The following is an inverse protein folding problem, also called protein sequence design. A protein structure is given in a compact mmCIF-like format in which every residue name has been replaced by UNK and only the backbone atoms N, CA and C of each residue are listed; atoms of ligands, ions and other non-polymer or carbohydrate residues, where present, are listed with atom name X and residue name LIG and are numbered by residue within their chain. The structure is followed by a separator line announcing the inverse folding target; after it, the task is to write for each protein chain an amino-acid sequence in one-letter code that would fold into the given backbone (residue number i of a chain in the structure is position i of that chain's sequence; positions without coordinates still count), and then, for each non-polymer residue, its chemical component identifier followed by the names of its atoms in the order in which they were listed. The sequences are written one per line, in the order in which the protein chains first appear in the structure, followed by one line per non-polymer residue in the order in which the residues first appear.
data_IF_187339735457
#
_entry.id   IF_187339735457
#
_cell.length_a   1.000
_cell.length_b   1.000
_cell.length_c   1.000
_cell.angle_alpha   90.00
_cell.angle_beta   90.00
_cell.angle_gamma   90.00
#
_symmetry.space_group_name_H-M   'P 1'
#
loop_
_entity.id
_entity.type
_entity.pdbx_description
1 polymer ?
#
# COMPACT_ATOMS: atom_id res chain seq x y z
N UNK A 1 -18.59 -14.32 -3.30
CA UNK A 1 -18.25 -15.52 -2.51
C UNK A 1 -18.21 -14.90 -1.19
N UNK A 2 -19.34 -14.87 -0.41
CA UNK A 2 -19.13 -14.65 1.18
C UNK A 2 -18.31 -15.68 2.04
N UNK A 3 -17.21 -14.81 2.57
CA UNK A 3 -16.52 -15.16 3.79
C UNK A 3 -17.56 -15.42 4.85
N UNK A 4 -17.63 -16.90 5.15
CA UNK A 4 -18.16 -16.85 6.81
C UNK A 4 -17.29 -16.79 7.28
N UNK A 5 -17.24 -16.12 8.52
CA UNK A 5 -16.27 -15.68 9.80
C UNK A 5 -17.07 -16.14 11.39
N UNK A 6 -16.45 -16.98 11.84
CA UNK A 6 -17.47 -17.35 13.11
C UNK A 6 -16.46 -16.79 14.66
N UNK A 7 -16.64 -15.69 15.27
CA UNK A 7 -15.98 -15.13 16.54
C UNK A 7 -16.46 -15.97 17.63
N UNK A 8 -15.64 -16.48 18.62
CA UNK A 8 -16.29 -16.69 19.92
C UNK A 8 -15.81 -15.50 21.14
N UNK A 9 -17.02 -15.89 21.77
CA UNK A 9 -17.28 -14.49 22.75
C UNK A 9 -16.29 -14.76 23.91
N UNK A 10 -14.83 -15.21 23.99
CA UNK A 10 -13.74 -15.12 24.61
C UNK A 10 -12.92 -14.69 24.10
N UNK A 11 -12.26 -14.32 23.16
CA UNK A 11 -11.42 -13.57 22.17
C UNK A 11 -11.67 -12.42 22.84
N UNK A 12 -10.42 -11.32 23.01
CA UNK A 12 -9.94 -10.24 23.74
C UNK A 12 -10.89 -9.14 22.79
N UNK A 13 -11.56 -8.70 23.35
CA UNK A 13 -12.55 -7.77 22.60
C UNK A 13 -11.97 -6.84 21.61
N UNK A 14 -10.95 -6.28 21.78
CA UNK A 14 -10.16 -5.69 20.53
C UNK A 14 -9.67 -6.44 19.22
N UNK A 15 -9.65 -7.60 19.48
CA UNK A 15 -9.65 -8.71 18.11
C UNK A 15 -11.08 -8.70 17.31
N UNK A 16 -12.49 -8.11 17.82
CA UNK A 16 -13.52 -8.04 16.88
C UNK A 16 -14.07 -6.93 17.00
N UNK A 17 -13.13 -5.76 16.92
CA UNK A 17 -13.57 -4.42 16.53
C UNK A 17 -13.26 -3.95 14.86
N UNK A 18 -14.10 -3.74 14.53
CA UNK A 18 -14.13 -3.04 13.07
C UNK A 18 -14.45 -1.54 12.74
N UNK A 19 -13.34 -0.82 12.19
CA UNK A 19 -13.61 0.15 11.71
C UNK A 19 -14.99 0.86 11.25
N UNK A 20 -15.96 1.59 11.36
CA UNK A 20 -17.06 2.17 10.87
C UNK A 20 -16.53 2.72 9.66
N UNK A 21 -16.82 2.37 8.41
CA UNK A 21 -16.92 3.08 7.00
C UNK A 21 -15.09 2.29 6.70
N UNK A 22 -14.69 1.91 7.12
CA UNK A 22 -13.92 1.12 6.56
C UNK A 22 -13.92 0.27 4.85
N UNK A 23 -13.25 0.53 3.85
CA UNK A 23 -13.19 -0.04 3.24
C UNK A 23 -12.44 -1.62 2.75
N UNK A 24 -11.85 -1.62 3.53
CA UNK A 24 -10.35 -3.05 3.80
C UNK A 24 -10.96 -4.55 4.10
N UNK A 25 -11.17 -3.43 5.60
CA UNK A 25 -11.64 -4.95 7.06
C UNK A 25 -13.13 -4.20 7.05
N UNK A 26 -13.90 -5.24 6.86
CA UNK A 26 -15.94 -4.86 7.01
C UNK A 26 -16.18 -5.87 7.63
N UNK A 27 -16.92 -6.04 8.17
CA UNK A 27 -17.77 -6.89 9.22
C UNK A 27 -19.34 -6.89 8.93
N UNK A 28 -20.02 -7.74 8.41
CA UNK A 28 -21.66 -7.78 8.21
C UNK A 28 -22.12 -8.85 9.38
N UNK A 29 -22.91 -7.95 10.46
CA UNK A 29 -22.95 -9.24 11.74
C UNK A 29 -24.24 -10.03 10.65
N UNK A 30 -24.35 -10.96 10.90
CA UNK A 30 -25.79 -12.02 10.80
C UNK A 30 -26.59 -12.45 12.15
N UNK A 31 -26.15 -12.74 13.14
CA UNK A 31 -26.50 -12.95 14.19
C UNK A 31 -25.84 -12.62 15.40
N UNK A 32 -25.28 -11.98 16.56
CA UNK A 32 -24.48 -11.74 17.56
C UNK A 32 -25.29 -11.30 18.88
N UNK A 33 -25.27 -12.40 19.41
CA UNK A 33 -26.26 -12.12 21.19
C UNK A 33 -25.28 -11.73 22.26
N UNK A 34 -24.13 -11.65 21.57
CA UNK A 34 -23.21 -11.27 23.07
C UNK A 34 -22.58 -9.93 23.07
N UNK A 35 -22.62 -9.39 21.42
CA UNK A 35 -22.00 -8.30 21.42
C UNK A 35 -20.40 -8.28 21.18
N UNK A 36 -19.95 -9.62 20.94
CA UNK A 36 -18.96 -9.64 20.54
C UNK A 36 -18.17 -8.74 19.41
N UNK A 37 -18.90 -8.59 18.22
CA UNK A 37 -18.55 -7.67 17.48
C UNK A 37 -19.18 -6.32 17.27
N UNK A 38 -17.79 -5.46 17.14
CA UNK A 38 -17.76 -4.26 17.91
C UNK A 38 -17.42 -3.63 16.85
N UNK A 39 -17.94 -1.66 16.31
CA UNK A 39 -17.95 -1.21 15.13
C UNK A 39 -17.57 0.13 16.20
N UNK A 40 -15.97 0.59 15.34
CA UNK A 40 -15.39 1.39 16.70
C UNK A 40 -15.17 2.79 15.27
N UNK A 41 -15.49 3.86 15.66
CA UNK A 41 -14.77 5.04 15.10
C UNK A 41 -13.22 4.57 14.74
N UNK A 42 -12.91 5.31 13.52
CA UNK A 42 -11.84 5.00 13.26
C UNK A 42 -10.92 6.28 13.93
N UNK A 43 -9.62 5.93 14.57
CA UNK A 43 -8.64 7.40 15.32
C UNK A 43 -7.72 7.33 14.31
N UNK A 44 -7.42 8.46 13.31
CA UNK A 44 -6.12 8.67 12.36
C UNK A 44 -4.84 8.53 13.26
N UNK A 45 -4.79 9.19 14.32
CA UNK A 45 -3.68 9.20 15.39
C UNK A 45 -2.96 7.63 15.63
N UNK A 46 -4.11 6.85 15.64
CA UNK A 46 -3.23 5.30 15.63
C UNK A 46 -2.35 4.64 14.89
N UNK A 47 -2.55 5.16 13.65
CA UNK A 47 -1.81 5.04 12.38
C UNK A 47 -0.64 5.93 11.66
N UNK A 48 -0.95 7.16 12.42
CA UNK A 48 -0.19 8.22 11.80
C UNK A 48 1.33 7.75 12.30
N UNK A 49 2.37 7.95 13.13
CA UNK A 49 3.29 7.93 13.71
C UNK A 49 4.11 6.23 12.72
N UNK A 50 3.42 5.40 12.43
CA UNK A 50 3.69 4.03 11.47
C UNK A 50 3.64 4.36 10.21
N UNK A 51 2.56 5.36 9.70
CA UNK A 51 2.57 6.05 8.19
C UNK A 51 3.32 6.51 8.10
N UNK A 52 3.92 7.63 8.73
CA UNK A 52 5.42 8.78 8.68
C UNK A 52 6.69 7.90 8.93
N UNK A 53 6.95 6.79 9.55
CA UNK A 53 8.02 6.31 9.35
C UNK A 53 7.95 5.26 8.36
N UNK A 54 7.11 4.91 7.61
CA UNK A 54 7.19 4.34 6.19
C UNK A 54 6.90 5.26 5.37
N UNK A 55 6.58 6.61 4.96
CA UNK A 55 6.58 7.60 4.20
C UNK A 55 8.43 7.52 3.89
N UNK A 56 8.82 7.73 5.48
CA UNK A 56 10.84 8.21 5.38
C UNK A 56 10.78 6.79 4.76
N UNK A 57 10.68 5.53 5.58
CA UNK A 57 11.31 4.26 4.02
C UNK A 57 11.00 4.14 3.22
N UNK A 58 9.98 4.66 2.94
CA UNK A 58 9.67 5.21 1.14
C UNK A 58 10.35 5.74 0.29
N UNK A 59 10.97 7.06 1.09
CA UNK A 59 11.96 7.93 0.21
C UNK A 59 13.59 7.37 0.29
N UNK A 60 14.01 6.99 1.30
CA UNK A 60 14.77 6.23 1.55
C UNK A 60 15.13 5.05 0.39
N UNK A 61 14.36 4.12 0.52
CA UNK A 61 14.39 2.85 -0.31
C UNK A 61 14.36 3.77 -1.91
N UNK A 62 13.06 4.89 -2.43
CA UNK A 62 13.04 5.08 -3.55
C UNK A 62 14.81 6.02 -4.16
N UNK A 63 15.31 6.48 -3.44
CA UNK A 63 17.21 6.73 -2.89
C UNK A 63 17.80 6.02 -3.77
N UNK A 64 17.62 4.71 -3.75
CA UNK A 64 18.01 3.31 -4.11
C UNK A 64 18.07 3.35 -5.06
N UNK A 65 17.17 3.53 -6.24
CA UNK A 65 16.69 3.14 -7.64
C UNK A 65 17.98 2.92 -8.53
N UNK A 66 18.93 3.96 -8.40
CA UNK A 66 19.77 4.00 -9.26
C UNK A 66 20.73 2.44 -9.25
N UNK A 67 20.43 1.38 -7.98
CA UNK A 67 20.97 0.34 -8.35
C UNK A 67 20.29 -0.92 -9.15
N UNK A 68 18.78 -0.26 -9.45
CA UNK A 68 18.18 -1.25 -10.57
C UNK A 68 18.71 -0.96 -12.02
N UNK A 69 19.34 0.74 -12.22
CA UNK A 69 20.16 1.10 -13.80
C UNK A 69 21.73 0.37 -13.68
N UNK A 70 21.77 0.05 -12.32
CA UNK A 70 23.42 -0.46 -12.31
C UNK A 70 23.07 -2.45 -13.04
N UNK A 71 21.66 -2.53 -13.20
CA UNK A 71 21.94 -4.41 -13.41
C UNK A 71 21.20 -3.95 -15.21
N UNK A 72 20.40 -2.89 -15.54
CA UNK A 72 20.13 -2.08 -16.32
C UNK A 72 21.33 -2.77 -17.35
N UNK A 73 22.23 -2.05 -16.97
CA UNK A 73 23.49 -1.57 -17.86
C UNK A 73 24.25 -2.47 -18.19
N UNK A 74 24.26 -4.15 -17.60
CA UNK A 74 24.58 -4.95 -17.34
C UNK A 74 24.19 -6.24 -18.41
N UNK A 75 22.64 -5.89 -18.40
CA UNK A 75 22.16 -6.97 -19.31
C UNK A 75 21.41 -8.26 -18.09
N UNK A 76 21.12 -8.29 -16.86
CA UNK A 76 21.06 -8.90 -15.63
C UNK A 76 19.80 -8.69 -15.76
N UNK A 77 18.48 -9.18 -16.18
CA UNK A 77 17.04 -8.90 -16.22
C UNK A 77 16.44 -8.80 -14.60
N UNK A 78 16.97 -10.29 -13.96
CA UNK A 78 16.26 -10.98 -13.20
C UNK A 78 16.59 -9.88 -11.53
N UNK A 79 18.29 -9.42 -11.46
CA UNK A 79 18.85 -8.86 -10.57
C UNK A 79 17.83 -7.28 -10.60
N UNK A 80 18.06 -7.13 -12.07
CA UNK A 80 17.30 -5.70 -12.33
C UNK A 80 15.57 -5.63 -11.80
N UNK A 81 15.03 -6.88 -12.42
CA UNK A 81 13.70 -6.79 -11.70
C UNK A 81 13.88 -6.80 -9.98
N UNK A 82 14.35 -7.62 -9.65
CA UNK A 82 14.60 -7.85 -8.38
C UNK A 82 14.44 -6.01 -7.41
N UNK A 83 15.60 -5.51 -7.83
CA UNK A 83 15.82 -4.26 -7.31
C UNK A 83 15.12 -2.94 -7.68
N UNK A 84 14.04 -3.18 -9.14
CA UNK A 84 12.80 -2.84 -9.82
C UNK A 84 11.63 -2.38 -8.56
N UNK A 85 11.17 -3.97 -8.35
CA UNK A 85 10.34 -4.32 -7.09
C UNK A 85 10.68 -3.42 -5.94
N UNK A 86 12.22 -3.94 -5.45
CA UNK A 86 11.88 -3.03 -4.08
C UNK A 86 12.66 -1.47 -3.66
N UNK A 87 13.24 -0.80 -5.30
CA UNK A 87 12.98 0.41 -5.03
C UNK A 87 12.75 1.06 -5.83
N UNK A 88 11.66 0.71 -6.51
CA UNK A 88 10.60 1.64 -7.58
C UNK A 88 8.85 1.39 -6.91
N UNK A 89 8.98 0.42 -7.34
CA UNK A 89 7.30 -0.29 -7.51
C UNK A 89 6.87 -0.45 -5.88
N UNK A 90 7.95 -1.34 -4.57
CA UNK A 90 7.03 -1.43 -3.55
C UNK A 90 6.92 -0.03 -3.09
N UNK A 91 7.75 1.05 -3.23
CA UNK A 91 7.26 2.69 -2.50
C UNK A 91 6.49 3.32 -3.39
N UNK A 92 6.00 3.17 -4.20
CA UNK A 92 4.31 3.60 -5.31
C UNK A 92 3.39 2.77 -4.61
N UNK A 93 3.76 1.39 -4.35
CA UNK A 93 2.18 1.16 -3.25
C UNK A 93 2.38 1.29 -2.71
N UNK A 94 3.44 1.50 -1.35
CA UNK A 94 2.82 1.53 -0.05
C UNK A 94 2.93 3.22 0.14
N UNK A 95 3.25 4.33 -0.60
CA UNK A 95 2.32 5.65 -1.19
C UNK A 95 1.17 5.70 -1.28
N UNK A 96 0.40 4.71 -2.09
CA UNK A 96 -0.53 4.65 -2.63
C UNK A 96 -1.53 3.94 -1.52
N UNK A 97 -1.02 3.35 -0.17
CA UNK A 97 -1.79 2.90 0.78
C UNK A 97 -1.56 3.73 1.56
N UNK A 98 -0.42 4.46 1.98
CA UNK A 98 -0.58 5.70 3.10
C UNK A 98 -1.77 6.96 2.45
N UNK A 99 -2.22 6.86 0.93
CA UNK A 99 -2.90 8.12 1.10
C UNK A 99 -4.30 7.43 1.08
N UNK A 100 -4.78 5.90 0.64
CA UNK A 100 -6.19 5.45 0.44
C UNK A 100 -6.58 4.85 1.60
N UNK A 101 -5.76 3.77 2.08
CA UNK A 101 -6.10 3.11 3.05
C UNK A 101 -4.84 3.26 4.33
N UNK A 102 -4.83 4.51 5.28
CA UNK A 102 -3.86 4.90 5.58
C UNK A 102 -3.39 3.59 7.11
N UNK A 103 -4.99 3.17 7.61
CA UNK A 103 -5.07 2.05 8.79
C UNK A 103 -4.34 0.38 8.42
N UNK A 104 -4.85 0.70 7.20
CA UNK A 104 -3.88 -0.71 6.29
C UNK A 104 -2.79 -0.45 5.61
N UNK A 105 -1.49 0.42 5.95
CA UNK A 105 -0.85 0.80 4.82
C UNK A 105 0.45 -0.34 4.72
N UNK A 106 0.08 -0.75 5.59
CA UNK A 106 0.90 -2.67 5.09
C UNK A 106 0.19 -3.59 4.62
N UNK A 107 -0.69 -3.41 4.06
CA UNK A 107 -1.36 -4.45 3.00
C UNK A 107 -0.51 -4.29 1.62
N UNK A 108 0.51 -3.72 1.28
CA UNK A 108 0.59 -3.78 0.06
C UNK A 108 0.23 -4.06 -1.16
N UNK A 109 -0.08 -5.13 -2.22
CA UNK A 109 -0.61 -5.43 -3.08
C UNK A 109 -2.04 -5.87 -3.01
N UNK A 110 -2.38 -6.28 -1.44
CA UNK A 110 -3.68 -7.03 -1.09
C UNK A 110 -4.82 -6.41 -1.50
N UNK A 111 -5.68 -7.14 -1.93
CA UNK A 111 -7.20 -6.61 -2.25
C UNK A 111 -6.93 -4.83 -3.57
N UNK A 112 -5.85 -4.46 -3.50
CA UNK A 112 -5.27 -3.02 -3.85
C UNK A 112 -6.38 -2.41 -4.89
N UNK A 113 -6.58 -3.22 -6.10
CA UNK A 113 -7.37 -2.99 -7.24
C UNK A 113 -8.81 -2.48 -6.18
N UNK A 114 -8.83 -2.73 -5.47
CA UNK A 114 -10.41 -2.30 -4.69
C UNK A 114 -10.73 -1.03 -4.08
N UNK A 115 -9.10 -0.53 -3.47
CA UNK A 115 -9.03 0.34 -2.18
C UNK A 115 -8.61 1.08 -3.04
N UNK A 116 -8.38 1.57 -4.18
CA UNK A 116 -7.63 3.09 -4.90
C UNK A 116 -8.53 3.49 -6.08
N UNK A 117 -8.75 4.66 -6.73
CA UNK A 117 -9.09 4.89 -7.92
C UNK A 117 -8.21 4.41 -8.59
N UNK A 118 -9.31 4.46 -10.13
CA UNK A 118 -9.24 3.37 -10.85
C UNK A 118 -7.82 4.02 -12.15
N UNK A 119 -7.94 5.13 -12.09
CA UNK A 119 -6.54 6.26 -12.44
C UNK A 119 -5.49 5.60 -11.97
N UNK A 120 -5.07 5.81 -10.87
CA UNK A 120 -4.28 5.49 -9.63
C UNK A 120 -3.80 4.11 -10.18
N UNK A 121 -5.09 3.29 -10.02
CA UNK A 121 -4.85 1.47 -10.42
C UNK A 121 -3.91 1.64 -11.67
N UNK A 122 -4.26 2.14 -12.38
CA UNK A 122 -4.16 1.86 -14.01
C UNK A 122 -2.81 2.16 -14.22
N UNK A 123 -1.98 2.94 -13.66
CA UNK A 123 -1.13 3.39 -13.82
C UNK A 123 0.35 2.32 -12.70
N UNK A 124 -0.27 2.15 -11.35
CA UNK A 124 0.31 0.94 -11.09
C UNK A 124 0.81 -0.28 -11.93
N UNK A 125 -0.29 -0.51 -12.13
CA UNK A 125 -0.67 -1.67 -13.12
C UNK A 125 0.85 -1.46 -14.24
N UNK A 126 0.39 -0.23 -15.00
CA UNK A 126 1.50 -0.01 -15.90
C UNK A 126 3.11 0.27 -15.38
N UNK A 127 3.26 0.76 -14.21
CA UNK A 127 4.64 -0.26 -13.82
C UNK A 127 4.91 -1.36 -12.72
N UNK A 128 3.58 -2.06 -12.93
CA UNK A 128 4.27 -3.31 -12.32
C UNK A 128 4.35 -4.28 -13.34
N UNK A 129 3.47 -4.30 -14.93
CA UNK A 129 3.46 -4.97 -15.71
C UNK A 129 5.00 -4.67 -16.99
N UNK A 130 6.41 -5.32 -16.09
CA UNK A 130 7.36 -4.54 -16.87
C UNK A 130 8.07 -6.01 -17.14
N UNK A 131 8.22 -5.84 -18.52
CA UNK A 131 9.18 -7.66 -19.32
C UNK A 131 10.11 -7.27 -19.92
N UNK A 132 10.67 -6.31 -19.46
CA UNK A 132 11.90 -6.08 -20.47
C UNK A 132 12.91 -4.72 -19.71
N UNK A 133 14.45 -4.99 -19.84
CA UNK A 133 15.22 -4.07 -19.10
C UNK A 133 15.08 -2.49 -19.69
N UNK A 134 14.86 -2.38 -21.23
CA UNK A 134 14.43 -0.65 -21.89
C UNK A 134 13.61 -0.56 -21.10
N UNK A 135 12.01 -1.51 -20.94
CA UNK A 135 10.76 -0.95 -19.92
C UNK A 135 11.33 -0.17 -18.88
N UNK A 136 12.26 -1.25 -18.17
CA UNK A 136 12.33 -0.65 -17.09
C UNK A 136 13.03 0.93 -17.34
N UNK A 137 14.08 1.20 -17.59
CA UNK A 137 15.21 2.10 -18.46
C UNK A 137 14.07 3.28 -18.52
N UNK A 138 13.09 3.19 -18.78
CA UNK A 138 12.06 4.24 -19.56
C UNK A 138 11.03 5.01 -18.50
N UNK A 139 10.85 3.43 -17.63
CA UNK A 139 9.57 3.61 -16.29
C UNK A 139 10.29 4.62 -15.31
N UNK A 140 11.64 4.08 -15.10
CA UNK A 140 12.13 4.62 -14.05
C UNK A 140 11.79 6.45 -13.79
N UNK A 141 12.32 7.29 -14.89
CA UNK A 141 11.63 8.60 -14.40
C UNK A 141 10.65 9.01 -14.32
N UNK A 142 9.65 8.07 -15.26
CA UNK A 142 8.11 8.08 -15.42
C UNK A 142 7.50 8.26 -13.61
N UNK A 143 8.28 7.14 -13.10
CA UNK A 143 7.72 6.73 -11.60
C UNK A 143 8.43 7.71 -10.74
N UNK A 144 9.90 8.06 -11.03
CA UNK A 144 10.46 9.32 -9.89
C UNK A 144 9.25 10.13 -9.91
N UNK A 145 8.73 10.97 -11.08
CA UNK A 145 7.68 12.03 -11.22
C UNK A 145 6.53 11.58 -10.34
N UNK A 146 5.83 10.63 -10.80
CA UNK A 146 4.76 10.03 -10.00
C UNK A 146 4.78 9.94 -8.49
N UNK A 147 6.18 9.39 -7.76
CA UNK A 147 6.23 9.20 -6.42
C UNK A 147 6.58 10.51 -6.29
N UNK A 148 7.16 11.51 -6.41
CA UNK A 148 7.07 13.03 -5.88
C UNK A 148 6.13 13.62 -5.77
N UNK A 149 5.26 13.24 -6.87
CA UNK A 149 3.57 14.17 -6.92
C UNK A 149 3.30 13.45 -5.74
N UNK A 150 3.20 12.53 -5.42
CA UNK A 150 2.45 11.57 -4.38
C UNK A 150 3.26 12.13 -2.99
N UNK A 151 4.35 12.14 -2.91
CA UNK A 151 4.97 12.73 -1.55
C UNK A 151 4.39 14.35 -1.58
N UNK A 152 4.61 14.97 -2.31
CA UNK A 152 4.17 16.46 -2.29
C UNK A 152 2.80 16.54 -1.93
N UNK A 153 2.05 15.53 -2.22
CA UNK A 153 0.45 15.70 -1.48
C UNK A 153 0.46 15.03 -0.58
N UNK A 154 1.46 14.24 0.34
CA UNK A 154 1.06 13.83 1.73
C UNK A 154 1.39 14.48 2.81
N UNK A 155 2.72 15.21 2.07
CA UNK A 155 3.42 16.16 3.22
C UNK A 155 2.40 17.42 3.27
N UNK A 156 1.63 18.25 2.47
CA UNK A 156 0.79 18.96 2.31
C UNK A 156 -0.03 18.72 3.14
N UNK A 157 -0.57 17.43 3.35
CA UNK A 157 -2.18 16.71 3.61
C UNK A 157 -1.50 16.24 5.53
N UNK A 158 -0.08 16.43 5.68
CA UNK A 158 0.13 16.76 7.45
C UNK A 158 0.84 17.86 7.63
N UNK A 159 0.86 18.62 6.84
CA UNK A 159 1.10 19.96 7.58
C UNK A 159 -0.15 21.11 8.23
#
# INVERSE_FOLDING_TARGET
MIDFCWQLHNRAGNECEYIKGNMVEAAKVIFDKAEVVRFVDGNPTNYMEANKARLEECKYRYSQHSRVKKYIRRGLYLEAYAYYNRYVLEPLIDLLRIMYTPANADYYLIHISHHIPEDKLKLLEYFAQINSLDAMEKRIPEAEDWFNEMVKELERKHQ
#
